data_IF_291304753860
#
_entry.id   IF_291304753860
#
_cell.length_a   1.000
_cell.length_b   1.000
_cell.length_c   1.000
_cell.angle_alpha   90.00
_cell.angle_beta   90.00
_cell.angle_gamma   90.00
#
_symmetry.space_group_name_H-M   'P 1'
#
loop_
_entity.id
_entity.type
_entity.pdbx_description
1 polymer ?
#
# COMPACT_ATOMS: atom_id res chain seq x y z
N UNK A 1 13.09 -13.28 -0.90
CA UNK A 1 11.71 -12.95 -2.22
C UNK A 1 12.03 -11.68 -2.40
N UNK A 2 11.93 -10.89 -3.67
CA UNK A 2 12.24 -9.77 -3.76
C UNK A 2 10.46 -9.11 -4.14
N UNK A 3 9.86 -8.21 -3.69
CA UNK A 3 8.48 -7.50 -3.41
C UNK A 3 8.29 -6.88 -4.50
N UNK A 4 7.30 -7.66 -5.24
CA UNK A 4 7.21 -6.77 -6.72
C UNK A 4 6.35 -5.73 -6.06
N UNK A 5 6.58 -4.41 -6.68
CA UNK A 5 5.41 -3.53 -6.55
C UNK A 5 3.83 -3.76 -6.99
N UNK A 6 3.23 -3.55 -5.82
CA UNK A 6 1.97 -3.74 -6.23
C UNK A 6 1.54 -2.29 -6.41
N UNK A 7 0.85 -2.80 -8.18
CA UNK A 7 0.05 -1.40 -9.27
C UNK A 7 -0.97 -0.97 -8.23
N UNK A 8 -1.16 0.68 -8.64
CA UNK A 8 -2.02 1.16 -7.33
C UNK A 8 -3.53 0.66 -7.41
N UNK A 9 -4.13 0.06 -8.40
CA UNK A 9 -5.67 -0.94 -8.54
C UNK A 9 -5.54 -2.29 -7.37
N UNK A 10 -4.54 -2.70 -7.84
CA UNK A 10 -3.99 -3.59 -6.52
C UNK A 10 -4.11 -3.53 -5.29
N UNK A 11 -3.40 -1.66 -5.02
CA UNK A 11 -2.79 -1.20 -3.87
C UNK A 11 -3.98 -1.00 -3.22
N UNK A 12 -5.22 -0.53 -3.83
CA UNK A 12 -6.78 -0.62 -2.71
C UNK A 12 -7.33 -1.41 -2.38
N UNK A 13 -6.93 -2.83 -3.39
CA UNK A 13 -8.12 -3.44 -2.40
C UNK A 13 -6.94 -4.08 -1.26
N UNK A 14 -5.77 -3.96 -1.51
CA UNK A 14 -4.67 -4.07 -0.03
C UNK A 14 -5.12 -3.28 0.72
N UNK A 15 -5.29 -2.18 0.41
CA UNK A 15 -5.80 -1.03 1.62
C UNK A 15 -7.10 -1.62 2.37
N UNK A 16 -7.69 -2.19 1.74
CA UNK A 16 -9.37 -2.64 2.05
C UNK A 16 -8.85 -3.80 3.31
N UNK A 17 -8.00 -5.01 2.22
CA UNK A 17 -8.05 -6.38 3.30
C UNK A 17 -6.48 -5.86 5.03
N UNK A 18 -5.73 -4.82 4.38
CA UNK A 18 -5.04 -4.75 5.49
C UNK A 18 -5.75 -4.02 6.57
N UNK A 19 -6.82 -2.96 6.00
CA UNK A 19 -8.01 -2.13 7.10
C UNK A 19 -8.37 -3.16 8.23
N UNK A 20 -8.37 -4.26 7.55
CA UNK A 20 -9.06 -4.89 8.81
C UNK A 20 -8.50 -6.22 9.49
N UNK A 21 -8.53 -6.29 10.63
CA UNK A 21 -7.86 -7.23 11.48
C UNK A 21 -8.00 -8.72 10.67
N UNK A 22 -9.06 -9.20 10.15
CA UNK A 22 -9.83 -10.79 9.93
C UNK A 22 -9.70 -10.74 8.58
N UNK A 23 -9.94 -11.82 8.30
CA UNK A 23 -10.10 -12.47 6.45
C UNK A 23 -11.28 -11.42 6.44
N UNK A 24 -11.23 -11.01 4.83
CA UNK A 24 -12.28 -10.61 4.56
C UNK A 24 -13.21 -11.20 3.39
N UNK A 25 -14.19 -11.08 3.36
CA UNK A 25 -15.40 -11.77 2.29
C UNK A 25 -15.04 -10.79 0.80
N UNK A 26 -15.21 -12.00 -0.14
CA UNK A 26 -14.92 -11.74 -1.72
C UNK A 26 -16.71 -10.40 -1.49
N UNK A 27 -17.44 -10.32 -1.29
CA UNK A 27 -18.63 -9.66 -1.07
C UNK A 27 -18.65 -8.15 -0.51
N UNK A 28 -18.05 -8.60 0.82
CA UNK A 28 -17.77 -7.17 1.45
C UNK A 28 -16.14 -6.34 -0.06
N UNK A 29 -15.57 -6.74 0.29
CA UNK A 29 -14.64 -5.90 -0.78
C UNK A 29 -15.16 -5.64 -2.08
N UNK A 30 -16.43 -6.35 -2.55
CA UNK A 30 -16.51 -6.13 -3.93
C UNK A 30 -17.35 -4.57 -3.63
N UNK A 31 -18.26 -4.93 -2.61
CA UNK A 31 -19.11 -3.73 -1.91
C UNK A 31 -18.57 -2.43 -1.68
N UNK A 32 -17.15 -2.79 -1.07
CA UNK A 32 -16.97 -1.55 -0.85
C UNK A 32 -16.16 -0.60 -2.25
N UNK A 33 -15.73 -1.68 -3.23
CA UNK A 33 -14.78 -1.04 -4.38
C UNK A 33 -15.66 -0.93 -5.26
N UNK A 34 -17.34 -0.78 -5.03
CA UNK A 34 -17.99 -0.44 -5.67
C UNK A 34 -18.84 0.79 -5.50
N UNK A 35 -18.77 0.69 -4.02
CA UNK A 35 -18.88 2.62 -3.38
C UNK A 35 -18.02 3.30 -3.32
N UNK A 36 -16.65 2.97 -3.41
CA UNK A 36 -15.43 4.13 -3.08
C UNK A 36 -15.00 4.19 -4.12
N UNK A 37 -15.12 3.52 -5.76
CA UNK A 37 -14.39 3.82 -6.45
C UNK A 37 -14.87 3.48 -7.88
N UNK A 38 -16.57 2.76 -7.87
CA UNK A 38 -17.17 2.47 -8.90
C UNK A 38 -17.29 1.34 -9.51
N UNK A 39 -16.03 0.59 -9.18
CA UNK A 39 -15.67 -0.92 -9.72
C UNK A 39 -16.89 -1.83 -10.11
N UNK A 40 -16.77 -2.23 -11.21
CA UNK A 40 -17.89 -3.37 -11.39
C UNK A 40 -17.33 -4.68 -10.62
N UNK A 41 -18.32 -5.87 -10.53
CA UNK A 41 -17.64 -6.75 -9.67
C UNK A 41 -16.67 -7.67 -10.56
N UNK A 42 -16.23 -7.70 -11.62
CA UNK A 42 -15.84 -8.37 -12.43
C UNK A 42 -14.64 -7.69 -12.12
N UNK A 43 -14.41 -6.69 -12.33
CA UNK A 43 -12.65 -5.94 -12.20
C UNK A 43 -11.92 -6.24 -10.86
N UNK A 44 -12.62 -5.96 -9.63
CA UNK A 44 -12.47 -6.53 -8.61
C UNK A 44 -12.11 -7.68 -7.93
N UNK A 45 -12.49 -9.23 -8.48
CA UNK A 45 -12.62 -10.12 -8.82
C UNK A 45 -10.99 -10.71 -9.48
N UNK A 46 -10.83 -9.96 -10.83
CA UNK A 46 -9.84 -9.67 -11.63
C UNK A 46 -8.50 -9.54 -10.67
N UNK A 47 -8.74 -8.41 -10.09
CA UNK A 47 -7.57 -7.99 -9.07
C UNK A 47 -7.34 -8.81 -7.76
N UNK A 48 -8.62 -9.51 -7.35
CA UNK A 48 -8.04 -10.47 -6.26
C UNK A 48 -7.42 -11.82 -6.79
N UNK A 49 -7.73 -11.99 -8.03
CA UNK A 49 -7.40 -13.10 -8.84
C UNK A 49 -5.74 -12.98 -8.93
N UNK A 50 -5.62 -11.84 -9.52
CA UNK A 50 -3.73 -11.53 -9.79
C UNK A 50 -3.19 -11.79 -8.38
N UNK A 51 -3.68 -10.60 -7.16
CA UNK A 51 -3.11 -10.38 -6.14
C UNK A 51 -3.06 -11.89 -4.94
N UNK A 52 -3.77 -12.55 -5.54
CA UNK A 52 -3.52 -14.34 -4.59
C UNK A 52 -2.72 -14.94 -6.04
N UNK A 53 -2.26 -15.12 -7.25
CA UNK A 53 -1.80 -15.44 -8.27
C UNK A 53 -0.05 -15.03 -7.75
N UNK A 54 0.29 -14.05 -7.36
CA UNK A 54 1.51 -13.53 -6.71
C UNK A 54 1.68 -13.50 -5.44
N UNK A 55 0.98 -14.52 -4.89
CA UNK A 55 0.92 -14.86 -3.27
C UNK A 55 1.62 -13.72 -2.30
N UNK A 56 0.39 -12.39 -2.85
CA UNK A 56 0.27 -11.51 -1.81
C UNK A 56 -1.14 -11.64 -0.76
N UNK A 57 -2.20 -12.23 -1.09
CA UNK A 57 -2.88 -12.02 -0.40
C UNK A 57 -3.55 -14.13 -0.55
N UNK A 58 -3.60 -14.90 0.74
CA UNK A 58 -4.40 -15.99 0.43
C UNK A 58 -5.89 -16.24 0.28
N UNK A 59 -6.17 -16.81 -0.44
CA UNK A 59 -7.87 -16.92 -0.91
C UNK A 59 -7.95 -18.21 -0.15
N UNK A 60 -9.09 -18.74 0.81
CA UNK A 60 -9.61 -19.45 1.55
C UNK A 60 -11.22 -19.49 1.24
N UNK A 61 -11.50 -20.73 0.49
CA UNK A 61 -13.34 -21.20 0.48
C UNK A 61 -13.55 -21.35 1.81
N UNK A 62 -14.97 -20.90 2.07
CA UNK A 62 -15.50 -20.93 3.56
C UNK A 62 -16.86 -21.63 2.63
N UNK A 63 -17.58 -22.54 2.46
CA UNK A 63 -19.01 -22.76 1.78
C UNK A 63 -18.97 -22.61 0.24
N UNK A 64 -19.88 -21.42 0.71
CA UNK A 64 -20.00 -20.42 -1.05
C UNK A 64 -19.44 -19.29 -1.13
N UNK A 65 -18.64 -18.85 0.19
CA UNK A 65 -18.04 -17.18 0.14
C UNK A 65 -16.06 -17.65 0.44
N UNK A 66 -16.03 -16.91 -0.86
CA UNK A 66 -14.15 -17.12 -0.30
C UNK A 66 -13.91 -16.05 0.50
N UNK A 67 -13.32 -16.24 1.16
CA UNK A 67 -12.29 -15.39 1.75
C UNK A 67 -10.96 -14.21 1.86
N UNK A 68 -10.74 -13.63 2.02
CA UNK A 68 -9.20 -13.04 1.43
C UNK A 68 -8.39 -12.76 2.92
N UNK A 69 -6.90 -13.00 2.92
CA UNK A 69 -6.25 -12.88 4.31
C UNK A 69 -5.18 -12.13 3.44
N UNK A 70 -4.38 -10.94 3.85
CA UNK A 70 -3.02 -10.11 3.78
C UNK A 70 -2.00 -11.43 4.36
N UNK A 71 -0.86 -11.83 3.07
CA UNK A 71 0.05 -12.88 3.17
C UNK A 71 1.23 -11.38 3.70
N UNK A 72 1.41 -10.68 2.89
CA UNK A 72 2.23 -9.44 3.27
C UNK A 72 1.87 -8.45 4.31
N UNK A 73 2.05 -8.02 5.25
CA UNK A 73 1.42 -7.05 6.48
C UNK A 73 2.18 -5.91 5.13
N UNK A 74 1.20 -4.49 5.81
CA UNK A 74 1.27 -3.37 5.48
C UNK A 74 3.04 -2.81 5.68
N UNK A 75 2.82 -2.70 7.09
CA UNK A 75 4.46 -2.53 7.76
C UNK A 75 5.49 -2.49 6.49
N UNK A 76 5.43 -4.05 6.47
CA UNK A 76 6.76 -4.81 5.56
C UNK A 76 6.91 -4.19 4.37
N UNK A 77 5.16 -4.16 3.90
CA UNK A 77 5.24 -3.63 2.06
C UNK A 77 5.74 -2.19 2.16
N UNK A 78 5.35 -1.42 2.97
CA UNK A 78 5.60 0.38 2.35
C UNK A 78 7.36 0.47 3.38
N UNK A 79 7.83 -0.40 4.13
CA UNK A 79 9.40 -0.47 3.99
C UNK A 79 10.16 -0.70 3.30
N UNK A 80 9.79 -1.52 2.58
CA UNK A 80 10.44 -2.15 1.12
C UNK A 80 10.41 -1.18 0.06
N UNK A 81 9.02 -0.96 -0.19
CA UNK A 81 8.63 0.35 -1.12
C UNK A 81 9.17 1.29 -1.20
N UNK A 82 9.11 1.64 0.43
CA UNK A 82 9.41 3.26 0.48
C UNK A 82 11.60 3.08 0.52
N UNK A 83 12.10 2.04 0.45
CA UNK A 83 13.29 1.88 0.51
C UNK A 83 13.59 1.86 -1.12
N UNK A 84 12.92 0.86 -1.54
CA UNK A 84 13.13 0.85 -2.93
C UNK A 84 12.61 2.16 -4.14
N UNK A 85 12.17 2.54 -3.37
CA UNK A 85 11.62 4.10 -3.83
C UNK A 85 12.38 5.31 -3.93
N UNK A 86 12.92 5.13 -2.55
CA UNK A 86 14.25 5.92 -1.85
C UNK A 86 15.44 5.69 -3.19
N UNK A 87 16.00 4.74 -3.10
CA UNK A 87 17.40 3.86 -3.55
C UNK A 87 16.83 4.48 -5.43
N UNK A 88 15.92 3.80 -5.75
CA UNK A 88 15.50 4.06 -7.11
C UNK A 88 15.35 5.42 -7.92
N UNK A 89 14.62 6.18 -7.08
CA UNK A 89 14.37 7.90 -7.82
C UNK A 89 15.38 9.03 -7.20
N UNK A 90 16.15 8.90 -5.94
CA UNK A 90 16.80 9.58 -5.38
C UNK A 90 18.15 9.31 -4.61
N UNK A 91 18.35 7.70 -5.47
CA UNK A 91 19.67 7.37 -5.01
C UNK A 91 20.36 7.00 -4.11
N UNK A 92 19.29 7.03 -3.12
CA UNK A 92 19.65 7.01 -1.83
C UNK A 92 20.00 8.59 -0.84
N UNK A 93 19.46 9.57 -1.20
CA UNK A 93 20.04 10.89 -0.98
C UNK A 93 18.63 11.12 -0.39
N UNK A 94 18.38 11.66 0.93
CA UNK A 94 17.66 12.40 1.82
C UNK A 94 17.65 13.51 1.69
N UNK A 95 18.86 14.15 0.95
CA UNK A 95 18.94 15.95 0.09
C UNK A 95 17.87 15.78 -0.83
N UNK A 96 18.30 14.97 -2.14
CA UNK A 96 17.39 14.82 -2.92
C UNK A 96 15.99 14.81 -3.02
N UNK A 97 15.58 13.79 -2.60
CA UNK A 97 14.22 13.89 -1.72
C UNK A 97 13.74 15.25 -1.04
N UNK A 98 14.08 15.96 -0.38
CA UNK A 98 14.04 16.84 0.40
C UNK A 98 13.83 18.34 -0.59
N UNK A 99 14.52 18.17 -1.22
CA UNK A 99 14.77 19.32 -2.03
C UNK A 99 13.33 19.37 -3.21
N UNK A 100 13.32 18.05 -3.60
CA UNK A 100 12.05 17.65 -4.42
C UNK A 100 10.58 18.59 -4.03
N UNK A 101 10.49 17.87 -2.69
CA UNK A 101 9.20 18.38 -1.59
C UNK A 101 8.97 19.90 -1.99
N UNK A 102 10.67 20.54 -1.27
CA UNK A 102 10.07 21.68 -1.07
C UNK A 102 10.30 22.76 -2.70
N UNK A 103 10.93 22.46 -3.28
CA UNK A 103 10.58 22.67 -5.05
C UNK A 103 9.43 22.25 -5.63
N UNK A 104 8.46 21.94 -5.27
CA UNK A 104 7.65 21.59 -5.51
C UNK A 104 6.01 22.20 -4.18
N UNK A 105 6.17 23.02 -3.20
CA UNK A 105 5.46 23.20 -2.17
C UNK A 105 4.69 22.54 -1.41
N UNK A 106 5.25 20.93 -1.53
CA UNK A 106 4.76 20.06 -0.92
C UNK A 106 5.37 19.73 0.88
N UNK A 107 6.19 20.59 1.31
CA UNK A 107 7.00 20.78 2.22
C UNK A 107 6.55 22.28 2.64
N UNK A 108 6.71 22.85 4.31
CA UNK A 108 6.69 23.85 4.65
C UNK A 108 7.88 24.78 5.27
N UNK A 109 8.71 25.57 5.26
CA UNK A 109 9.82 26.14 6.46
C UNK A 109 9.40 25.11 7.63
N UNK A 110 7.92 25.41 8.43
CA UNK A 110 7.60 24.91 9.14
C UNK A 110 7.67 23.09 9.45
N UNK A 111 7.47 22.21 8.75
CA UNK A 111 7.62 21.09 8.10
C UNK A 111 9.10 20.58 8.39
N UNK A 112 9.97 21.60 7.73
CA UNK A 112 11.49 21.54 7.84
C UNK A 112 11.90 21.65 9.12
N UNK A 113 11.45 22.28 10.05
CA UNK A 113 11.67 22.94 11.12
C UNK A 113 10.89 21.69 12.32
N UNK A 114 10.42 21.53 11.87
CA UNK A 114 9.59 20.07 12.57
C UNK A 114 10.56 18.57 12.83
N UNK A 115 11.18 18.57 11.30
CA UNK A 115 12.07 17.29 10.79
C UNK A 115 13.27 17.52 11.36
N UNK A 116 13.47 18.76 11.76
CA UNK A 116 15.08 19.03 12.35
C UNK A 116 14.79 18.93 13.90
N UNK A 117 13.61 19.45 14.65
CA UNK A 117 12.99 18.52 15.93
C UNK A 117 13.42 17.29 16.31
N UNK A 118 12.50 16.72 15.50
CA UNK A 118 13.13 15.22 15.43
C UNK A 118 14.13 14.37 15.47
N UNK A 119 14.43 14.95 14.50
CA UNK A 119 15.98 14.33 13.98
C UNK A 119 16.98 14.37 15.33
N UNK A 120 17.17 15.59 16.30
CA UNK A 120 17.54 15.87 17.12
C UNK A 120 17.38 15.12 18.59
N UNK A 121 15.95 14.86 18.83
CA UNK A 121 15.45 14.16 19.68
C UNK A 121 15.84 12.74 19.55
N UNK A 122 15.89 12.38 18.14
CA UNK A 122 15.66 10.84 17.96
C UNK A 122 17.41 10.41 17.64
N UNK A 123 17.77 11.59 17.98
CA UNK A 123 19.67 11.03 18.29
C UNK A 123 20.58 10.66 19.63
#
# INVERSE_FOLDING_TARGET
>A
MILKKIPDSELEIMKVIWNNDKSVSSKEIIKIMEDKKEWKQTTTLTLLKRLTNKKIISAEKVKTVTYYTAIIDKKSYLEVETSNFFKKLHGNSLKSFITTLHDNNDITDEDLDELEKWIRESR
#
